data_IF_862368903526
#
_entry.id   IF_862368903526
#
_cell.length_a   1.000
_cell.length_b   1.000
_cell.length_c   1.000
_cell.angle_alpha   90.00
_cell.angle_beta   90.00
_cell.angle_gamma   90.00
#
_symmetry.space_group_name_H-M   'P 1'
#
loop_
_entity.id
_entity.type
_entity.pdbx_description
1 polymer ?
#
# COMPACT_ATOMS: atom_id res chain seq x y z
N UNK A 1 6.02 12.39 -12.73
CA UNK A 1 6.79 12.62 -10.88
C UNK A 1 6.61 11.46 -9.67
N UNK A 2 7.66 11.39 -9.28
CA UNK A 2 7.41 10.55 -8.00
C UNK A 2 6.56 11.22 -6.83
N UNK A 3 5.95 10.12 -6.49
CA UNK A 3 5.21 10.49 -5.38
C UNK A 3 5.32 9.88 -3.70
N UNK A 4 5.27 10.27 -3.16
CA UNK A 4 4.84 9.73 -1.23
C UNK A 4 3.47 9.82 -1.45
N UNK A 5 3.06 8.43 -0.58
CA UNK A 5 2.31 8.37 0.03
C UNK A 5 2.20 7.84 1.25
N UNK A 6 1.00 8.35 2.20
CA UNK A 6 0.94 7.91 3.57
C UNK A 6 -0.83 7.42 3.58
N UNK A 7 -0.24 6.28 3.93
CA UNK A 7 -2.04 5.63 3.85
C UNK A 7 -2.22 5.21 5.34
N UNK A 8 -3.51 5.14 6.21
CA UNK A 8 -4.01 4.61 7.09
C UNK A 8 -5.32 3.81 6.96
N UNK A 9 -5.18 3.15 7.43
CA UNK A 9 -6.13 1.83 7.57
C UNK A 9 -6.93 2.06 9.08
N UNK A 10 -8.27 2.34 9.09
CA UNK A 10 -8.66 2.87 10.52
C UNK A 10 -8.86 1.28 11.07
N UNK A 11 -8.56 0.97 12.31
CA UNK A 11 -8.58 -0.83 13.10
C UNK A 11 -7.93 -1.75 12.46
N UNK A 12 -7.81 -1.54 11.25
CA UNK A 12 -6.63 -2.45 10.35
C UNK A 12 -5.49 -3.34 11.25
N UNK A 13 -5.06 -4.69 10.97
CA UNK A 13 -4.87 -5.44 11.94
C UNK A 13 -3.63 -5.93 10.67
N UNK A 14 -2.31 -6.79 11.85
CA UNK A 14 -1.52 -7.39 10.88
C UNK A 14 -1.47 -8.12 10.46
N UNK A 15 -2.70 -8.85 10.74
CA UNK A 15 -3.02 -10.44 10.05
C UNK A 15 -4.23 -9.97 9.16
N UNK A 16 -4.68 -9.33 8.98
CA UNK A 16 -5.29 -8.80 7.56
C UNK A 16 -4.66 -8.15 6.61
N UNK A 17 -3.35 -6.93 7.01
CA UNK A 17 -2.33 -7.11 6.12
C UNK A 17 -1.26 -7.87 5.27
N UNK A 18 -1.21 -9.04 6.47
CA UNK A 18 -0.37 -10.51 6.09
C UNK A 18 -1.47 -11.25 5.06
N UNK A 19 -2.27 -10.81 5.40
CA UNK A 19 -3.64 -11.96 4.24
C UNK A 19 -3.27 -11.42 2.53
N UNK A 20 -3.52 -9.56 2.41
CA UNK A 20 -3.53 -9.08 1.52
C UNK A 20 -2.17 -9.02 1.21
N UNK A 21 -1.16 -9.11 1.43
CA UNK A 21 0.14 -9.13 1.65
C UNK A 21 1.03 -10.29 1.01
N UNK A 22 0.86 -11.31 1.67
CA UNK A 22 1.02 -13.02 0.99
C UNK A 22 0.00 -13.30 0.00
N UNK A 23 -1.41 -12.90 -0.23
CA UNK A 23 -1.88 -13.16 -1.54
C UNK A 23 -1.51 -12.45 -2.79
N UNK A 24 -1.64 -11.15 -2.66
CA UNK A 24 -0.68 -10.21 -3.89
C UNK A 24 0.68 -11.21 -4.16
N UNK A 25 1.64 -11.51 -3.17
CA UNK A 25 3.19 -11.97 -3.53
C UNK A 25 3.73 -11.04 -3.74
N UNK A 26 3.13 -9.92 -3.30
CA UNK A 26 4.80 -8.43 -3.84
C UNK A 26 5.80 -8.75 -3.05
N UNK A 27 6.36 -9.45 -2.01
CA UNK A 27 7.64 -9.95 -1.67
C UNK A 27 9.04 -10.52 -2.82
N UNK A 28 7.85 -11.40 -3.77
CA UNK A 28 8.72 -11.62 -4.46
C UNK A 28 8.59 -11.24 -5.96
N UNK A 29 7.30 -10.37 -6.27
CA UNK A 29 7.38 -9.53 -7.36
C UNK A 29 6.55 -8.87 -6.78
N UNK A 30 7.54 -7.40 -6.64
CA UNK A 30 7.20 -6.07 -6.38
C UNK A 30 6.63 -5.25 -7.52
N UNK A 31 5.40 -4.54 -7.04
CA UNK A 31 4.79 -3.79 -8.09
C UNK A 31 6.18 -3.30 -8.84
N UNK A 32 5.61 -2.95 -10.24
CA UNK A 32 6.12 -1.79 -11.31
C UNK A 32 5.95 -0.54 -10.77
N UNK A 33 7.02 0.19 -10.94
CA UNK A 33 7.39 1.30 -10.75
C UNK A 33 7.11 1.67 -8.92
N UNK A 34 7.17 0.70 -8.06
CA UNK A 34 7.55 1.16 -6.37
C UNK A 34 8.94 1.44 -6.07
N UNK A 35 8.65 2.28 -5.06
CA UNK A 35 10.17 2.77 -5.17
C UNK A 35 10.48 1.63 -3.58
N UNK A 36 9.48 2.54 -3.08
CA UNK A 36 9.94 1.58 -1.35
C UNK A 36 8.17 1.20 -0.84
N UNK A 37 8.30 0.16 -0.26
CA UNK A 37 7.43 -0.04 0.69
C UNK A 37 7.37 -0.03 2.34
N UNK A 38 6.72 0.49 2.72
CA UNK A 38 6.96 0.15 4.41
C UNK A 38 5.63 0.00 5.18
N UNK A 39 5.24 -0.97 6.11
CA UNK A 39 3.70 -0.76 6.75
C UNK A 39 3.74 -1.19 8.27
N UNK A 40 3.22 -0.96 8.59
CA UNK A 40 3.17 -1.34 10.38
C UNK A 40 2.08 -0.66 11.18
N UNK A 41 1.72 -0.80 12.93
CA UNK A 41 0.88 -0.83 13.47
C UNK A 41 1.03 0.76 13.69
N UNK A 42 0.29 1.28 13.85
CA UNK A 42 -0.02 2.82 14.55
C UNK A 42 -1.43 2.94 15.13
N UNK A 43 -1.28 4.07 15.65
CA UNK A 43 -2.29 4.33 16.74
C UNK A 43 -3.69 4.34 16.16
N UNK A 44 -4.50 3.51 16.23
CA UNK A 44 -6.26 3.48 15.87
C UNK A 44 -6.13 2.69 14.45
N UNK A 45 -4.70 2.10 13.91
CA UNK A 45 -5.05 0.88 12.95
C UNK A 45 -3.80 0.33 12.43
N UNK A 46 -3.66 0.48 10.98
CA UNK A 46 -2.63 0.13 10.45
C UNK A 46 -1.90 1.62 9.19
N UNK A 47 -1.34 1.40 9.14
CA UNK A 47 0.01 2.39 8.30
C UNK A 47 0.96 1.81 7.24
N UNK A 48 0.71 2.44 6.88
CA UNK A 48 1.48 2.08 4.80
C UNK A 48 2.25 3.45 4.59
N UNK A 49 3.65 3.76 4.01
CA UNK A 49 4.25 4.21 3.89
C UNK A 49 5.06 4.12 2.39
N UNK A 50 4.29 4.37 1.32
CA UNK A 50 4.59 4.52 0.09
C UNK A 50 5.38 5.46 -0.89
N UNK A 51 6.58 4.67 -1.80
CA UNK A 51 6.96 5.78 -2.82
C UNK A 51 6.63 5.18 -3.99
N UNK A 52 6.33 6.17 -4.97
CA UNK A 52 6.11 5.54 -5.97
C UNK A 52 6.88 6.70 -7.16
N UNK A 53 7.09 5.92 -9.05
CA UNK A 53 7.47 6.58 -9.69
C UNK A 53 6.87 7.58 -10.49
N UNK A 54 4.92 6.88 -10.36
CA UNK A 54 4.17 8.37 -10.90
C UNK A 54 2.95 7.74 -10.00
N UNK A 55 1.87 8.51 -9.82
CA UNK A 55 0.70 8.19 -9.36
C UNK A 55 0.22 7.25 -10.11
N UNK A 56 0.23 7.09 -11.51
CA UNK A 56 -0.15 6.07 -12.34
C UNK A 56 0.57 4.78 -12.33
N UNK A 57 1.65 5.00 -11.87
CA UNK A 57 2.00 3.52 -11.38
C UNK A 57 1.18 2.94 -10.13
N UNK A 58 0.93 3.37 -8.94
CA UNK A 58 0.54 3.42 -7.84
C UNK A 58 -0.95 3.03 -8.27
N UNK A 59 -1.63 3.76 -9.09
CA UNK A 59 -3.05 3.25 -9.71
C UNK A 59 -3.20 2.39 -10.16
N UNK A 60 -2.25 1.76 -11.39
CA UNK A 60 -2.26 0.70 -11.83
C UNK A 60 -2.14 -0.52 -10.70
N UNK A 61 -0.96 -0.81 -9.74
CA UNK A 61 -1.68 -1.42 -8.58
C UNK A 61 -2.75 -1.65 -8.23
N UNK A 62 -2.68 -0.73 -7.69
CA UNK A 62 -4.09 -0.46 -6.92
C UNK A 62 -5.30 -1.37 -7.76
N UNK A 63 -5.54 -0.99 -8.93
CA UNK A 63 -6.38 -1.85 -9.78
C UNK A 63 -6.15 -3.56 -10.56
N UNK A 64 -4.76 -3.45 -10.52
CA UNK A 64 -4.66 -4.60 -11.16
C UNK A 64 -4.09 -5.97 -9.59
N UNK A 65 -3.51 -5.76 -8.69
CA UNK A 65 -3.79 -6.61 -7.34
C UNK A 65 -4.47 -6.26 -7.02
N UNK A 66 -4.05 -4.80 -5.81
CA UNK A 66 -5.03 -4.63 -4.26
C UNK A 66 -6.86 -4.88 -4.62
N UNK A 67 -7.52 -4.36 -5.47
CA UNK A 67 -8.85 -4.29 -5.56
C UNK A 67 -8.89 -5.61 -5.63
N UNK A 68 -8.56 -6.50 -6.87
CA UNK A 68 -8.87 -7.82 -6.99
C UNK A 68 -8.69 -8.63 -5.72
N UNK A 69 -7.80 -8.42 -4.92
CA UNK A 69 -7.03 -9.39 -3.49
C UNK A 69 -8.02 -9.07 -2.39
N UNK A 70 -8.43 -7.53 -2.40
CA UNK A 70 -9.62 -7.14 -1.55
C UNK A 70 -11.11 -8.01 -1.75
N UNK A 71 -11.66 -8.07 -2.93
CA UNK A 71 -12.62 -8.62 -3.43
C UNK A 71 -12.16 -10.36 -3.03
N UNK A 72 -11.42 -11.06 -3.40
CA UNK A 72 -11.60 -12.36 -3.61
C UNK A 72 -11.24 -12.59 -1.68
N UNK A 73 -10.49 -11.68 -0.73
CA UNK A 73 -10.34 -11.92 0.85
C UNK A 73 -11.77 -11.91 1.39
N UNK A 74 -12.57 -10.14 1.08
CA UNK A 74 -13.23 -10.25 1.72
C UNK A 74 -13.31 -9.70 2.92
N UNK A 75 -14.21 -10.21 3.83
CA UNK A 75 -14.17 -9.87 5.30
C UNK A 75 -12.16 -10.40 5.91
N UNK A 76 -11.56 -10.88 5.65
CA UNK A 76 -9.92 -10.70 5.39
C UNK A 76 -9.52 -10.11 5.44
N UNK A 77 -9.54 -9.03 5.06
CA UNK A 77 -8.97 -7.74 4.76
C UNK A 77 -9.59 -6.46 4.90
N UNK A 78 -8.69 -5.17 5.24
CA UNK A 78 -9.35 -3.99 5.53
C UNK A 78 -10.33 -3.51 4.65
N UNK A 79 -11.64 -3.25 5.55
CA UNK A 79 -12.65 -2.97 4.86
C UNK A 79 -13.10 -1.53 5.18
N UNK A 80 -12.51 -0.64 5.41
CA UNK A 80 -12.83 0.68 5.56
C UNK A 80 -11.75 1.44 4.42
N UNK A 81 -12.11 2.60 3.88
CA UNK A 81 -11.35 2.96 2.55
C UNK A 81 -10.75 3.80 3.48
N UNK A 82 -9.10 3.85 3.11
CA UNK A 82 -7.76 4.26 3.52
C UNK A 82 -8.45 5.85 3.79
N UNK A 83 -7.74 6.40 4.69
CA UNK A 83 -6.98 7.90 4.22
C UNK A 83 -5.88 7.92 3.69
N UNK A 84 -5.45 8.43 2.38
CA UNK A 84 -4.30 8.48 1.60
C UNK A 84 -4.10 10.19 1.87
N UNK A 85 -2.78 10.29 2.18
CA UNK A 85 -1.90 11.73 1.72
C UNK A 85 -1.25 11.71 0.69
N UNK A 86 -0.76 12.07 -0.02
CA UNK A 86 -0.08 11.91 -1.48
C UNK A 86 0.62 13.74 -1.26
N UNK A 87 2.25 13.39 -1.39
CA UNK A 87 2.65 14.53 -1.63
C UNK A 87 3.58 14.46 -3.04
N UNK A 88 4.39 15.30 -3.95
CA UNK A 88 5.40 15.22 -5.09
C UNK A 88 6.39 14.90 -4.26
N UNK A 89 7.21 13.79 -4.46
CA UNK A 89 8.83 13.81 -4.14
C UNK A 89 9.72 14.77 -4.67
N UNK A 90 10.82 15.38 -4.17
CA UNK A 90 11.13 16.66 -4.77
C UNK A 90 12.48 16.20 -4.37
N UNK A 91 12.53 15.01 -3.41
CA UNK A 91 14.13 14.64 -3.47
C UNK A 91 14.69 13.01 -2.49
N UNK A 92 15.26 12.03 -3.19
CA UNK A 92 15.18 10.53 -2.89
C UNK A 92 16.87 10.41 -2.34
N UNK A 93 16.90 9.92 -1.59
CA UNK A 93 18.34 9.81 -0.80
C UNK A 93 18.29 8.43 -0.77
N UNK A 94 19.32 7.21 -0.89
CA UNK A 94 19.20 5.71 -0.65
C UNK A 94 20.54 5.77 0.13
N UNK A 95 20.63 4.79 1.09
CA UNK A 95 22.31 4.99 2.03
C UNK A 95 23.40 4.19 0.96
#
# INVERSE_FOLDING_TARGET
>A
MAVGLRIKFEGGTQEQYDALHSHMGVDQNPPQGLIFHSAGPIEGGWGVIDFWQSREAFDRFVQSRLQPALQELGDRTMQTPPDVREFPVHNITKP
#
